data_IF_490330042602
#
_entry.id   IF_490330042602
#
_cell.length_a   1.000
_cell.length_b   1.000
_cell.length_c   1.000
_cell.angle_alpha   90.00
_cell.angle_beta   90.00
_cell.angle_gamma   90.00
#
_symmetry.space_group_name_H-M   'P 1'
#
loop_
_entity.id
_entity.type
_entity.pdbx_description
1 polymer ?
#
# COMPACT_ATOMS: atom_id res chain seq x y z
N UNK A 1 5.03 -4.29 -18.02
CA UNK A 1 5.64 -5.37 -17.37
C UNK A 1 5.53 -4.76 -15.57
N UNK A 2 4.34 -5.54 -14.96
CA UNK A 2 3.83 -5.25 -13.93
C UNK A 2 4.67 -5.70 -13.26
N UNK A 3 5.78 -5.47 -11.83
CA UNK A 3 6.21 -6.30 -11.48
C UNK A 3 5.41 -6.60 -10.20
N UNK A 4 4.79 -8.60 -9.97
CA UNK A 4 4.62 -8.90 -9.37
C UNK A 4 5.33 -9.27 -8.04
N UNK A 5 4.88 -8.26 -6.47
CA UNK A 5 5.43 -8.05 -5.38
C UNK A 5 5.87 -9.57 -5.51
N UNK A 6 7.51 -10.04 -5.40
CA UNK A 6 7.56 -11.46 -4.99
C UNK A 6 7.53 -11.83 -3.56
N UNK A 7 6.87 -13.14 -3.11
CA UNK A 7 6.50 -13.51 -2.16
C UNK A 7 8.19 -13.22 -1.58
N UNK A 8 8.28 -12.48 -0.37
CA UNK A 8 9.60 -12.55 0.03
C UNK A 8 10.35 -10.83 0.73
N UNK A 9 10.37 -9.99 0.05
CA UNK A 9 10.56 -8.91 0.10
C UNK A 9 9.94 -7.76 1.02
N UNK A 10 10.42 -7.31 2.32
CA UNK A 10 9.67 -6.28 3.01
C UNK A 10 9.64 -5.43 2.59
N UNK A 11 8.44 -4.02 2.76
CA UNK A 11 8.66 -3.00 2.05
C UNK A 11 8.29 -2.54 3.55
N UNK A 12 9.22 -1.36 3.56
CA UNK A 12 8.80 -0.59 5.37
C UNK A 12 8.50 0.93 4.45
N UNK A 13 7.44 1.72 4.57
CA UNK A 13 6.91 2.88 4.46
C UNK A 13 7.35 3.65 5.51
N UNK A 14 7.93 4.63 5.69
CA UNK A 14 8.08 5.55 6.69
C UNK A 14 7.10 6.96 6.92
N UNK A 15 7.11 7.69 7.55
CA UNK A 15 6.30 8.83 7.46
C UNK A 15 6.98 10.18 6.24
N UNK A 16 8.23 10.04 6.09
CA UNK A 16 8.82 10.36 4.77
C UNK A 16 8.20 9.98 3.06
N UNK A 17 7.49 8.78 3.39
CA UNK A 17 7.01 8.31 1.81
C UNK A 17 5.89 9.19 1.48
N UNK A 18 6.02 9.57 0.47
CA UNK A 18 4.41 10.10 0.09
C UNK A 18 4.02 9.27 -0.70
N UNK A 19 2.54 9.21 -0.26
CA UNK A 19 1.41 8.77 -1.10
C UNK A 19 0.26 9.08 -1.80
N UNK A 20 0.21 8.59 -2.84
CA UNK A 20 -1.05 8.95 -3.35
C UNK A 20 -1.65 8.43 -4.67
N UNK A 21 -2.92 8.88 -4.41
CA UNK A 21 -3.75 7.57 -5.53
C UNK A 21 -3.41 7.34 -6.88
N UNK A 22 -3.42 6.11 -7.38
CA UNK A 22 -2.79 6.01 -9.15
C UNK A 22 -4.25 6.83 -9.65
N UNK A 23 -3.30 6.90 -10.96
CA UNK A 23 -4.08 7.78 -11.88
C UNK A 23 -4.86 7.30 -12.67
N UNK A 24 -4.67 5.75 -12.73
CA UNK A 24 -5.87 4.97 -13.99
C UNK A 24 -6.17 4.12 -12.52
N UNK A 25 -8.09 3.76 -12.51
CA UNK A 25 -8.61 3.14 -11.95
C UNK A 25 -8.62 1.87 -11.93
N UNK A 26 -8.09 0.91 -11.26
CA UNK A 26 -7.92 -0.36 -11.40
C UNK A 26 -9.72 -1.24 -10.93
N UNK A 27 -10.48 -1.23 -11.94
CA UNK A 27 -12.23 -1.97 -11.62
C UNK A 27 -12.24 -1.68 -10.16
N UNK A 28 -12.46 -2.72 -9.13
CA UNK A 28 -12.58 -3.21 -7.69
C UNK A 28 -11.93 -2.67 -6.85
N UNK A 29 -10.56 -2.54 -7.13
CA UNK A 29 -9.33 -2.07 -6.40
C UNK A 29 -8.95 -0.89 -6.44
N UNK A 30 -8.77 -0.20 -5.02
CA UNK A 30 -7.45 0.95 -4.80
C UNK A 30 -6.47 0.93 -5.19
N UNK A 31 -5.38 1.76 -5.70
CA UNK A 31 -4.26 1.78 -6.29
C UNK A 31 -3.54 3.04 -5.61
N UNK A 32 -2.57 2.28 -5.01
CA UNK A 32 -1.65 3.93 -4.64
C UNK A 32 -0.42 3.92 -4.96
N UNK A 33 0.20 4.89 -5.03
CA UNK A 33 1.61 4.72 -4.96
C UNK A 33 2.10 5.48 -4.09
N UNK A 34 3.53 5.15 -3.80
CA UNK A 34 4.32 5.10 -2.85
C UNK A 34 5.74 5.67 -3.12
N UNK A 35 6.15 7.16 -3.27
CA UNK A 35 7.34 7.38 -3.52
C UNK A 35 7.92 7.70 -1.98
N UNK A 36 9.32 7.07 -2.45
CA UNK A 36 10.94 7.27 -1.64
C UNK A 36 11.54 7.68 -2.60
N UNK A 37 12.56 8.87 -2.26
CA UNK A 37 13.91 9.11 -2.71
C UNK A 37 14.07 8.38 -4.39
N UNK A 38 12.97 8.92 -5.27
CA UNK A 38 12.76 8.59 -6.40
C UNK A 38 12.83 7.08 -6.71
N UNK A 39 12.32 6.09 -5.84
CA UNK A 39 11.88 5.00 -6.02
C UNK A 39 10.66 5.14 -5.76
N UNK A 40 9.54 4.70 -6.81
CA UNK A 40 8.12 4.28 -6.78
C UNK A 40 7.61 2.69 -6.53
N UNK A 41 6.73 2.44 -5.92
CA UNK A 41 6.17 1.28 -5.54
C UNK A 41 4.37 1.48 -6.07
N UNK A 42 3.96 0.50 -6.94
CA UNK A 42 2.50 0.27 -6.81
C UNK A 42 1.81 -0.62 -5.62
N UNK A 43 0.81 -0.13 -5.08
CA UNK A 43 0.43 -0.87 -4.21
C UNK A 43 -1.34 -0.91 -4.53
N UNK A 44 -1.75 -2.11 -4.77
CA UNK A 44 -3.57 -1.72 -5.11
C UNK A 44 -4.28 -2.96 -4.23
N UNK A 45 -5.50 -2.28 -3.61
CA UNK A 45 -5.77 -3.44 -2.65
C UNK A 45 -7.48 -2.90 -3.00
N UNK A 46 -8.18 -4.11 -2.57
CA UNK A 46 -9.68 -4.07 -2.42
C UNK A 46 -10.15 -3.27 -1.04
N UNK A 47 -10.78 -2.42 -1.04
CA UNK A 47 -11.62 -1.77 -0.06
C UNK A 47 -11.83 -2.43 1.33
N UNK A 48 -12.04 -3.55 1.28
CA UNK A 48 -12.06 -4.21 2.35
C UNK A 48 -11.05 -4.70 3.27
N UNK A 49 -10.28 -5.38 2.29
CA UNK A 49 -8.53 -5.29 3.21
C UNK A 49 -8.47 -4.12 3.51
N UNK A 50 -8.14 -2.82 3.04
CA UNK A 50 -7.48 -1.34 3.37
C UNK A 50 -8.35 -0.68 4.73
N UNK A 51 -9.81 -0.89 4.96
CA UNK A 51 -10.47 -1.01 6.18
C UNK A 51 -9.83 -1.94 7.11
N UNK A 52 -9.63 -3.18 6.95
CA UNK A 52 -9.13 -3.97 8.04
C UNK A 52 -7.86 -3.71 8.28
N UNK A 53 -6.81 -3.30 7.56
CA UNK A 53 -5.32 -3.01 8.47
C UNK A 53 -5.64 -1.98 8.72
N UNK A 54 -6.53 -0.69 8.46
CA UNK A 54 -6.80 0.52 9.75
C UNK A 54 -7.30 -0.26 10.62
N UNK A 55 -8.10 -0.94 10.97
CA UNK A 55 -8.52 -1.57 12.13
C UNK A 55 -7.73 -2.00 13.01
N UNK A 56 -6.69 -2.67 12.45
CA UNK A 56 -5.87 -3.84 12.94
C UNK A 56 -4.36 -2.64 13.43
N UNK A 57 -4.19 -1.40 13.06
CA UNK A 57 -3.52 -0.46 13.02
C UNK A 57 -3.61 0.26 14.03
N UNK A 58 -5.10 0.46 13.98
CA UNK A 58 -5.78 1.68 15.55
C UNK A 58 -6.04 0.56 16.80
N UNK A 59 -6.01 -0.56 16.98
CA UNK A 59 -5.99 -1.37 18.19
C UNK A 59 -4.88 -1.39 18.79
N UNK A 60 -5.20 -1.80 19.97
CA UNK A 60 -4.24 -1.68 21.15
C UNK A 60 -3.36 -2.75 20.64
N UNK A 61 -1.50 -2.49 20.71
CA UNK A 61 -1.09 -3.62 20.53
C UNK A 61 -1.16 -4.95 21.28
N UNK A 62 -1.49 -5.51 20.76
CA UNK A 62 -1.50 -7.16 21.49
C UNK A 62 -0.23 -7.78 21.93
N UNK A 63 0.14 -7.68 22.80
CA UNK A 63 1.30 -8.66 23.58
C UNK A 63 1.64 -9.66 23.22
#
# INVERSE_FOLDING_TARGET
MSDRLTVGGWVIVGEQCSVRLAPVPRDDYLAFVFESSGTEFELALAPAILHRMVDLGSGPPVP
#
